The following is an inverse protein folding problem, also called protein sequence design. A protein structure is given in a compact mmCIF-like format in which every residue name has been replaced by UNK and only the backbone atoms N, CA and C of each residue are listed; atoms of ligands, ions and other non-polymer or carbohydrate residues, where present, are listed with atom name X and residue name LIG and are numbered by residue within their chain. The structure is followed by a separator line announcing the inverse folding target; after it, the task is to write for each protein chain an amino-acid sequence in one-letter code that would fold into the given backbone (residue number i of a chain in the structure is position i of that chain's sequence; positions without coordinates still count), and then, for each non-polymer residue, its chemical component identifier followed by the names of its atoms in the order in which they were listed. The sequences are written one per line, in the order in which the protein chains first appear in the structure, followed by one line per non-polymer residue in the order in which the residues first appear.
data_IF_697385651510
#
_entry.id   IF_697385651510
#
_cell.length_a   1.000
_cell.length_b   1.000
_cell.length_c   1.000
_cell.angle_alpha   90.00
_cell.angle_beta   90.00
_cell.angle_gamma   90.00
#
_symmetry.space_group_name_H-M   'P 1'
#
loop_
_entity.id
_entity.type
_entity.pdbx_description
1 polymer ?
#
# COMPACT_ATOMS: atom_id res chain seq x y z
N UNK A 1 20.65 -15.28 -18.09
CA UNK A 1 21.12 -14.84 -16.57
C UNK A 1 20.17 -13.50 -16.64
N UNK A 2 18.89 -13.85 -15.89
CA UNK A 2 18.49 -12.35 -15.52
C UNK A 2 18.89 -12.22 -13.76
N UNK A 3 19.01 -10.61 -14.34
CA UNK A 3 19.23 -9.80 -13.34
C UNK A 3 18.35 -9.88 -12.47
N UNK A 4 18.08 -10.57 -11.06
CA UNK A 4 17.22 -10.36 -9.85
C UNK A 4 17.36 -8.98 -9.60
N UNK A 5 16.26 -8.08 -9.76
CA UNK A 5 16.45 -6.82 -9.54
C UNK A 5 15.31 -6.93 -8.23
N UNK A 6 16.48 -6.77 -6.93
CA UNK A 6 16.31 -6.98 -5.54
C UNK A 6 15.43 -5.77 -5.25
N UNK A 7 13.95 -5.51 -5.45
CA UNK A 7 13.25 -4.99 -4.97
C UNK A 7 13.19 -4.58 -3.52
N UNK A 8 13.15 -2.94 -3.67
CA UNK A 8 13.94 -2.34 -1.97
C UNK A 8 13.05 -2.77 -1.37
N UNK A 9 12.99 -3.41 0.07
CA UNK A 9 12.83 -4.39 0.80
C UNK A 9 11.74 -2.81 1.72
N UNK A 10 12.30 -1.63 1.40
CA UNK A 10 11.46 -0.64 2.28
C UNK A 10 10.71 0.29 1.52
N UNK A 11 9.73 0.68 1.28
CA UNK A 11 9.19 1.69 1.06
C UNK A 11 8.79 2.88 1.95
N UNK A 12 8.77 4.72 1.36
CA UNK A 12 8.19 5.57 2.10
C UNK A 12 7.09 6.11 1.53
N UNK A 13 5.74 5.90 2.47
CA UNK A 13 4.91 6.41 2.36
C UNK A 13 4.21 7.98 3.29
N UNK A 14 4.11 8.62 2.09
CA UNK A 14 3.09 9.99 2.91
C UNK A 14 2.16 9.68 3.20
N UNK A 15 1.45 10.48 4.54
CA UNK A 15 0.50 9.86 5.33
C UNK A 15 -0.47 10.89 5.55
N UNK A 16 -1.91 11.10 5.84
CA UNK A 16 -2.75 12.27 5.99
C UNK A 16 -2.38 13.23 5.45
N UNK A 17 -2.05 13.44 3.90
CA UNK A 17 -1.67 14.86 3.06
C UNK A 17 -2.86 15.21 2.77
N UNK A 18 -4.32 14.97 2.96
CA UNK A 18 -5.60 15.27 2.58
C UNK A 18 -5.60 16.72 3.56
N UNK A 19 -5.11 16.35 5.17
CA UNK A 19 -5.37 16.91 6.07
C UNK A 19 -4.82 18.27 6.10
N UNK A 20 -3.75 18.58 5.45
CA UNK A 20 -2.79 19.78 5.52
C UNK A 20 -2.34 20.03 7.14
N UNK A 21 -1.93 18.89 7.93
CA UNK A 21 -1.95 19.13 9.27
C UNK A 21 -0.75 20.16 9.45
N UNK A 22 -0.91 20.84 10.37
CA UNK A 22 0.22 22.02 11.29
C UNK A 22 0.44 21.31 12.60
N UNK A 23 -0.05 20.37 13.08
CA UNK A 23 0.33 19.65 13.81
C UNK A 23 -0.33 18.59 14.16
N UNK A 24 0.76 17.09 14.21
CA UNK A 24 0.66 16.00 14.75
C UNK A 24 1.07 15.45 16.13
N UNK A 25 -0.01 14.42 16.88
CA UNK A 25 0.14 14.03 17.54
C UNK A 25 0.63 12.44 17.38
N UNK A 26 1.95 11.75 18.44
CA UNK A 26 2.52 10.88 17.63
C UNK A 26 2.07 10.07 19.47
N UNK A 27 1.93 8.76 19.59
CA UNK A 27 2.28 7.95 20.68
C UNK A 27 2.42 6.50 20.59
N UNK A 28 3.13 5.84 21.31
CA UNK A 28 3.38 4.21 21.29
C UNK A 28 2.60 3.88 21.13
N UNK A 29 2.76 2.72 20.06
CA UNK A 29 1.43 1.49 19.91
C UNK A 29 1.77 1.02 22.03
N UNK A 30 0.36 0.00 21.89
CA UNK A 30 1.00 -0.99 23.09
C UNK A 30 2.31 -1.67 22.93
N UNK A 31 3.12 -1.94 24.07
CA UNK A 31 4.33 -2.47 24.36
C UNK A 31 5.43 -1.69 23.96
N UNK A 32 5.11 -0.61 22.87
CA UNK A 32 6.55 0.12 22.33
C UNK A 32 6.96 0.78 23.03
N UNK A 33 8.12 1.59 22.73
CA UNK A 33 8.78 2.90 23.21
C UNK A 33 9.13 3.52 21.87
N UNK A 34 9.21 5.04 21.88
CA UNK A 34 9.74 5.60 20.47
C UNK A 34 10.21 6.67 21.50
N UNK A 35 12.11 6.66 20.68
CA UNK A 35 12.92 7.78 20.02
C UNK A 35 12.07 8.59 19.23
N UNK A 36 11.62 9.68 19.67
CA UNK A 36 11.39 11.14 18.87
C UNK A 36 12.54 12.28 19.32
N UNK A 37 12.70 12.17 18.00
CA UNK A 37 13.76 13.64 17.75
C UNK A 37 13.29 14.97 17.21
N UNK A 38 13.30 16.11 17.90
CA UNK A 38 12.29 17.25 17.57
C UNK A 38 13.00 18.30 17.06
N UNK A 39 13.79 18.99 16.43
CA UNK A 39 14.95 20.60 16.43
C UNK A 39 16.29 20.21 17.06
N UNK A 40 16.82 18.71 16.62
CA UNK A 40 17.86 17.88 17.59
C UNK A 40 17.88 17.23 19.18
N UNK A 41 16.67 17.55 19.94
CA UNK A 41 16.32 17.40 20.95
C UNK A 41 15.79 15.87 20.74
N UNK A 42 16.41 14.58 21.89
CA UNK A 42 15.63 13.90 21.85
C UNK A 42 14.71 13.04 23.38
N UNK A 43 14.19 13.01 22.88
CA UNK A 43 12.96 12.49 24.32
C UNK A 43 12.60 10.90 23.71
N UNK A 44 12.51 10.36 25.00
CA UNK A 44 12.13 8.72 25.12
C UNK A 44 10.16 8.99 25.66
N UNK A 45 9.41 7.95 24.66
CA UNK A 45 7.69 8.26 24.98
C UNK A 45 7.42 7.00 25.16
N UNK A 46 7.09 6.82 26.50
CA UNK A 46 6.74 5.16 26.71
C UNK A 46 5.35 5.05 27.44
N UNK A 47 4.49 4.10 27.37
CA UNK A 47 3.07 3.64 27.90
C UNK A 47 2.14 4.58 27.15
N UNK A 48 1.21 5.57 28.21
CA UNK A 48 0.13 6.29 27.49
C UNK A 48 0.71 7.41 27.38
N UNK A 49 1.49 7.77 27.28
CA UNK A 49 2.25 9.30 26.91
C UNK A 49 2.12 9.61 25.44
N UNK A 50 1.88 10.70 25.24
CA UNK A 50 1.98 11.17 23.68
C UNK A 50 2.43 12.67 23.45
N UNK A 51 3.06 12.58 22.31
CA UNK A 51 3.88 14.36 22.10
C UNK A 51 3.33 14.58 20.68
N UNK A 52 3.09 15.84 21.45
CA UNK A 52 2.40 16.63 19.94
C UNK A 52 3.71 17.35 19.60
N UNK A 53 3.52 17.49 17.84
CA UNK A 53 4.94 17.71 17.26
C UNK A 53 4.26 19.22 16.02
N UNK A 54 5.23 19.95 15.96
CA UNK A 54 4.68 21.10 15.36
C UNK A 54 5.59 21.62 14.12
N UNK A 55 6.98 20.65 14.07
CA UNK A 55 7.94 20.97 13.08
C UNK A 55 8.59 19.98 12.42
N UNK A 56 9.65 19.81 12.12
CA UNK A 56 10.14 18.72 11.66
C UNK A 56 10.84 17.74 13.13
N UNK A 57 10.62 16.44 12.60
CA UNK A 57 10.72 15.59 13.04
C UNK A 57 11.09 14.17 13.00
N UNK A 58 11.91 13.15 14.00
CA UNK A 58 12.18 11.60 13.56
C UNK A 58 11.95 10.73 14.89
N UNK A 59 10.92 9.96 14.38
CA UNK A 59 10.20 8.76 15.18
C UNK A 59 11.00 7.83 14.93
N UNK A 60 11.23 7.31 16.12
CA UNK A 60 11.87 5.45 15.92
C UNK A 60 11.75 4.64 17.23
N UNK A 61 12.09 3.38 16.97
CA UNK A 61 12.45 2.40 18.13
C UNK A 61 13.79 2.94 18.45
N UNK A 62 14.43 2.46 19.94
CA UNK A 62 16.15 2.04 19.93
C UNK A 62 16.49 1.55 18.86
N UNK A 63 17.96 2.94 19.33
CA UNK A 63 18.89 2.14 17.81
C UNK A 63 18.52 2.57 16.60
N UNK A 64 17.11 3.39 16.11
CA UNK A 64 16.81 3.41 14.81
C UNK A 64 15.88 2.63 14.15
N UNK A 65 15.58 1.44 14.64
CA UNK A 65 14.58 0.54 14.64
C UNK A 65 13.25 0.71 13.97
N UNK A 66 12.66 0.24 13.01
CA UNK A 66 11.07 0.33 13.08
C UNK A 66 10.51 0.00 14.59
N UNK A 67 9.20 1.08 14.57
CA UNK A 67 8.57 0.69 16.36
C UNK A 67 7.37 0.65 16.00
N UNK A 68 6.08 0.00 16.40
CA UNK A 68 4.85 0.24 16.15
C UNK A 68 4.26 1.96 17.14
N UNK A 69 4.00 2.57 16.54
CA UNK A 69 3.69 3.87 16.98
C UNK A 69 1.95 4.14 16.15
N UNK A 70 1.47 4.97 16.95
CA UNK A 70 0.07 5.83 16.60
C UNK A 70 0.13 7.04 15.97
N UNK A 71 -0.20 7.70 14.52
CA UNK A 71 0.09 8.93 14.59
C UNK A 71 -1.42 9.67 14.41
N UNK A 72 -1.30 10.79 15.09
CA UNK A 72 -3.06 11.20 14.40
C UNK A 72 -2.79 12.90 14.50
N UNK A 73 -4.21 13.13 13.49
CA UNK A 73 -4.04 14.70 13.55
C UNK A 73 -5.15 14.75 14.34
N UNK A 74 -4.93 15.68 15.13
CA UNK A 74 -5.95 15.55 16.84
C UNK A 74 -8.01 16.54 15.81
N UNK A 75 -8.67 15.67 16.76
CA UNK A 75 -10.10 15.95 16.55
C UNK A 75 -10.16 14.89 14.60
N UNK A 76 -9.40 14.39 13.97
CA UNK A 76 -9.76 14.12 12.86
C UNK A 76 -9.58 12.72 12.91
N UNK A 77 -8.41 12.22 12.90
CA UNK A 77 -7.85 10.99 11.96
C UNK A 77 -6.99 10.28 12.78
N UNK A 78 -6.88 8.92 13.45
CA UNK A 78 -5.53 8.81 14.20
C UNK A 78 -5.19 6.74 13.13
N UNK A 79 -4.00 6.39 13.64
CA UNK A 79 -3.74 5.37 12.76
C UNK A 79 -2.27 4.73 13.11
N UNK A 80 -2.41 3.65 13.61
CA UNK A 80 -1.25 3.15 13.74
C UNK A 80 -0.41 2.18 12.60
N UNK A 81 0.80 2.48 13.06
CA UNK A 81 1.46 2.32 11.73
C UNK A 81 2.97 1.14 12.21
N UNK A 82 3.92 0.38 11.37
CA UNK A 82 4.93 -0.13 11.63
C UNK A 82 5.66 0.11 10.92
N UNK A 83 6.46 1.29 11.18
CA UNK A 83 8.10 1.80 10.75
C UNK A 83 8.91 2.69 11.75
N UNK A 84 9.66 3.62 10.67
CA UNK A 84 9.84 5.14 11.03
C UNK A 84 9.55 6.11 10.65
N UNK A 85 9.18 6.91 11.25
CA UNK A 85 7.86 8.33 10.96
C UNK A 85 9.02 9.60 10.89
N UNK A 86 8.85 9.61 9.72
CA UNK A 86 9.79 11.22 9.34
C UNK A 86 8.75 12.45 9.32
N UNK A 87 8.60 13.12 9.82
CA UNK A 87 7.94 14.34 9.75
C UNK A 87 8.86 15.22 9.29
N UNK A 88 7.93 16.05 8.10
CA UNK A 88 8.69 17.42 7.30
C UNK A 88 7.66 18.67 7.27
N UNK A 89 8.18 20.01 7.65
CA UNK A 89 7.49 20.49 7.64
C UNK A 89 8.03 21.42 5.97
N UNK A 90 6.88 21.90 5.48
CA UNK A 90 6.58 22.72 4.11
C UNK A 90 5.79 23.57 4.04
N UNK A 91 5.88 24.89 3.44
CA UNK A 91 4.70 25.46 3.16
C UNK A 91 3.72 25.81 4.19
N UNK A 92 4.60 25.71 5.79
CA UNK A 92 3.42 25.73 7.13
C UNK A 92 2.46 24.64 7.21
N UNK A 93 2.77 23.48 6.88
CA UNK A 93 2.16 22.05 6.54
C UNK A 93 3.02 21.34 6.91
N UNK A 94 2.44 20.23 7.86
CA UNK A 94 3.92 19.00 8.20
C UNK A 94 3.38 17.78 7.07
N UNK A 95 4.50 17.26 6.78
CA UNK A 95 3.68 15.69 5.83
C UNK A 95 4.54 14.49 6.53
N UNK A 96 3.74 13.93 7.50
CA UNK A 96 4.40 12.48 7.85
C UNK A 96 4.49 11.55 6.33
N UNK A 97 5.84 11.01 6.84
CA UNK A 97 6.46 9.97 5.80
C UNK A 97 6.96 8.85 6.46
N UNK A 98 5.68 8.13 6.38
CA UNK A 98 6.34 6.52 7.03
C UNK A 98 6.88 5.80 6.22
N UNK A 99 8.35 5.01 6.95
CA UNK A 99 9.38 4.39 5.94
C UNK A 99 8.90 3.27 6.69
N UNK A 100 8.74 1.76 5.62
CA UNK A 100 8.05 0.61 6.33
C UNK A 100 8.73 -0.70 5.73
N UNK A 101 8.59 -1.39 6.18
CA UNK A 101 9.06 -2.74 5.21
C UNK A 101 8.10 -2.82 4.21
N UNK A 102 7.99 -3.53 3.03
CA UNK A 102 6.83 -3.57 1.94
C UNK A 102 6.29 -4.41 2.13
N UNK A 103 6.48 -6.01 2.54
CA UNK A 103 5.07 -6.29 2.46
C UNK A 103 4.09 -5.90 3.83
N UNK A 104 4.88 -5.62 4.96
CA UNK A 104 3.64 -4.98 6.42
C UNK A 104 2.77 -4.13 5.15
N UNK A 105 3.45 -3.10 4.15
CA UNK A 105 2.63 -2.19 3.32
C UNK A 105 1.35 -3.11 2.40
N UNK A 106 2.08 -4.26 1.55
CA UNK A 106 0.98 -4.86 0.92
C UNK A 106 0.00 -6.03 2.10
N UNK A 107 0.20 -6.32 3.39
CA UNK A 107 -0.44 -6.97 4.24
C UNK A 107 -1.71 -5.76 4.58
N UNK A 108 -1.20 -4.65 4.81
CA UNK A 108 -1.91 -3.11 5.30
C UNK A 108 -2.83 -2.77 4.22
N UNK A 109 -2.48 -3.05 3.07
CA UNK A 109 -3.11 -2.86 1.83
C UNK A 109 -4.78 -4.00 1.58
N UNK A 110 -4.23 -4.80 1.84
CA UNK A 110 -5.09 -6.35 1.42
C UNK A 110 -6.14 -6.01 2.51
N UNK A 111 -5.79 -5.73 3.86
CA UNK A 111 -6.55 -5.43 5.36
C UNK A 111 -7.91 -4.21 4.37
N UNK A 112 -7.25 -3.06 3.92
CA UNK A 112 -7.94 -2.54 3.03
C UNK A 112 -9.22 -2.95 2.16
N UNK A 113 -8.33 -2.87 0.96
CA UNK A 113 -8.71 -3.52 0.05
C UNK A 113 -9.90 -4.26 0.17
N UNK A 114 -9.52 -5.51 0.20
CA UNK A 114 -10.16 -6.59 0.20
C UNK A 114 -10.63 -7.80 1.76
N UNK A 115 -11.28 -6.67 2.60
CA UNK A 115 -12.55 -7.17 3.67
C UNK A 115 -13.43 -7.98 2.85
N UNK A 116 -14.16 -9.24 3.91
CA UNK A 116 -14.15 -10.22 3.28
C UNK A 116 -14.29 -10.93 2.64
N UNK A 117 -13.41 -11.19 1.28
CA UNK A 117 -13.30 -11.44 0.25
C UNK A 117 -12.67 -13.18 0.21
N UNK A 118 -12.52 -14.07 -0.39
CA UNK A 118 -12.01 -15.20 -0.64
C UNK A 118 -10.86 -15.22 -0.07
N UNK A 119 -9.80 -16.08 -0.27
CA UNK A 119 -8.42 -15.93 0.41
C UNK A 119 -7.79 -15.98 -0.85
N UNK A 120 -7.74 -16.35 -1.89
CA UNK A 120 -7.38 -16.63 -3.38
C UNK A 120 -7.39 -15.52 -4.06
N UNK A 121 -8.36 -14.80 -3.99
CA UNK A 121 -8.75 -13.15 -4.17
C UNK A 121 -7.98 -12.46 -3.53
N UNK A 122 -7.41 -12.53 -2.12
CA UNK A 122 -6.72 -11.99 -1.07
C UNK A 122 -5.36 -11.74 -1.54
N UNK A 123 -4.51 -13.20 -1.82
CA UNK A 123 -3.52 -13.88 -2.92
C UNK A 123 -3.38 -12.89 -4.15
N UNK A 124 -4.35 -13.03 -4.96
CA UNK A 124 -4.25 -12.01 -5.89
C UNK A 124 -4.31 -10.44 -6.25
N UNK A 125 -4.86 -9.58 -4.87
CA UNK A 125 -4.43 -8.89 -4.22
C UNK A 125 -3.47 -8.50 -3.71
N UNK A 126 -2.91 -9.15 -3.48
CA UNK A 126 -1.39 -9.07 -2.77
C UNK A 126 -0.27 -8.71 -3.45
N UNK A 127 -0.77 -9.43 -4.50
CA UNK A 127 0.41 -9.71 -5.86
C UNK A 127 0.12 -8.43 -6.78
N UNK A 128 -0.62 -7.73 -6.64
CA UNK A 128 -1.38 -6.61 -8.08
C UNK A 128 -0.95 -5.74 -7.09
N UNK A 129 -0.83 -5.83 -5.69
CA UNK A 129 -0.52 -4.26 -4.49
C UNK A 129 1.00 -4.35 -4.54
N UNK A 130 1.70 -5.24 -4.70
CA UNK A 130 3.11 -5.74 -4.59
C UNK A 130 3.67 -5.40 -5.97
N UNK A 131 2.83 -5.27 -6.72
CA UNK A 131 3.47 -4.94 -8.23
C UNK A 131 3.48 -3.48 -8.57
N UNK A 132 2.83 -3.15 -7.97
CA UNK A 132 2.07 -1.54 -7.86
C UNK A 132 3.19 -0.54 -7.07
N UNK A 133 3.77 -1.25 -5.58
CA UNK A 133 4.50 -0.39 -4.66
C UNK A 133 6.14 -0.30 -5.48
N UNK A 134 6.25 -1.89 -6.17
CA UNK A 134 7.25 -2.15 -6.80
C UNK A 134 7.80 -1.31 -8.56
N UNK A 135 6.85 -1.43 -9.60
CA UNK A 135 6.50 -0.53 -10.59
C UNK A 135 6.19 0.70 -10.37
N UNK A 136 5.69 1.62 -9.24
CA UNK A 136 4.89 3.15 -9.63
C UNK A 136 5.64 4.18 -9.04
N UNK A 137 7.29 3.67 -9.02
CA UNK A 137 8.30 5.26 -7.45
C UNK A 137 8.44 6.39 -8.50
N UNK A 138 8.77 7.41 -7.65
CA UNK A 138 9.23 8.76 -8.50
C UNK A 138 7.87 9.38 -8.72
N UNK A 139 6.47 9.39 -8.51
CA UNK A 139 5.64 10.56 -8.35
C UNK A 139 5.49 10.85 -7.30
N UNK A 140 6.28 11.57 -6.45
CA UNK A 140 5.89 12.39 -5.49
C UNK A 140 7.71 12.96 -5.19
N UNK A 141 7.89 13.77 -4.81
CA UNK A 141 8.81 14.40 -4.01
C UNK A 141 9.02 14.04 -2.54
N UNK A 142 10.21 13.33 -2.45
CA UNK A 142 10.64 13.11 -0.98
C UNK A 142 10.31 11.85 -0.55
N UNK A 143 9.09 10.94 -0.92
CA UNK A 143 8.55 9.78 -0.77
C UNK A 143 7.79 9.02 -2.09
N UNK A 144 8.04 7.96 -1.65
CA UNK A 144 7.00 6.94 -2.63
C UNK A 144 5.48 7.04 -3.22
N UNK A 145 5.07 6.18 -2.09
CA UNK A 145 3.13 6.71 -2.06
C UNK A 145 2.52 7.92 -1.31
N UNK A 146 1.37 7.85 -1.47
CA UNK A 146 0.65 8.56 -0.47
C UNK A 146 -0.67 7.61 -0.31
N UNK A 147 -0.80 8.09 1.22
CA UNK A 147 -2.38 7.28 1.52
C UNK A 147 -3.26 7.47 0.91
N UNK A 148 -3.56 8.09 -0.10
CA UNK A 148 -4.97 8.43 -1.22
C UNK A 148 -5.04 7.93 -1.86
N UNK A 149 -6.75 7.72 -2.53
CA UNK A 149 -7.00 7.15 -4.15
C UNK A 149 -6.15 7.66 -5.26
N UNK A 150 -5.07 8.39 -4.97
CA UNK A 150 -3.67 8.88 -6.05
C UNK A 150 -3.03 7.40 -6.22
N UNK A 151 -2.66 6.55 -4.79
CA UNK A 151 -1.82 5.67 -4.76
C UNK A 151 -2.48 4.13 -3.89
N UNK A 152 -2.51 4.30 -2.57
CA UNK A 152 -3.15 2.90 -1.99
C UNK A 152 -3.28 3.53 -1.23
N UNK A 153 -4.21 3.14 -0.35
CA UNK A 153 -4.78 3.13 0.71
C UNK A 153 -4.58 2.11 1.70
N UNK A 154 -3.51 2.64 2.55
CA UNK A 154 -3.26 1.79 3.99
C UNK A 154 -4.01 1.65 4.92
N UNK A 155 -4.74 0.43 5.78
CA UNK A 155 -4.91 0.30 7.00
C UNK A 155 -3.91 0.02 8.15
N UNK A 156 -4.06 0.11 9.43
CA UNK A 156 -3.12 -0.59 10.10
C UNK A 156 -2.76 -1.51 9.83
N UNK A 157 -1.07 -2.14 10.34
CA UNK A 157 -0.60 -3.27 9.95
C UNK A 157 -1.37 -4.30 10.46
N UNK A 158 -2.11 -5.24 9.48
CA UNK A 158 -2.98 -6.49 10.29
C UNK A 158 -2.22 -7.47 11.03
N UNK A 159 -2.53 -8.44 12.32
CA UNK A 159 -1.87 -9.12 12.49
C UNK A 159 -1.42 -10.35 11.81
N UNK A 160 -0.61 -10.82 11.76
CA UNK A 160 0.56 -11.95 10.61
C UNK A 160 -0.58 -12.88 10.15
N UNK A 161 -1.41 -13.51 11.51
CA UNK A 161 -2.47 -14.63 11.13
C UNK A 161 -3.78 -13.91 10.65
N UNK A 162 -3.83 -12.88 10.70
CA UNK A 162 -4.97 -12.56 9.62
C UNK A 162 -5.04 -13.11 8.35
N UNK A 163 -6.39 -13.54 7.72
CA UNK A 163 -6.17 -13.71 6.15
C UNK A 163 -5.51 -12.57 5.10
N UNK A 164 -5.49 -11.52 5.85
CA UNK A 164 -4.57 -10.56 4.62
C UNK A 164 -3.33 -10.42 4.98
N UNK A 165 -3.26 -10.73 6.52
CA UNK A 165 -1.36 -11.18 6.79
C UNK A 165 -0.65 -12.42 6.01
N UNK A 166 -1.61 -13.86 6.53
CA UNK A 166 -1.24 -14.77 5.80
C UNK A 166 -1.50 -14.35 4.21
N UNK A 167 -2.33 -14.02 3.20
CA UNK A 167 -2.34 -13.51 1.94
C UNK A 167 -0.92 -12.97 1.38
N UNK A 168 -0.91 -11.81 1.60
CA UNK A 168 0.38 -11.42 1.97
C UNK A 168 2.04 -11.72 1.50
N UNK A 169 2.30 -12.86 2.93
CA UNK A 169 3.09 -13.87 3.71
C UNK A 169 3.20 -14.70 2.32
N UNK A 170 2.06 -16.04 2.14
CA UNK A 170 2.18 -17.05 0.90
C UNK A 170 2.68 -16.14 -0.45
N UNK A 171 2.22 -14.86 -0.65
CA UNK A 171 2.47 -14.62 -1.70
C UNK A 171 3.84 -13.67 -1.63
N UNK A 172 4.77 -13.62 -0.92
CA UNK A 172 5.62 -13.05 -0.60
C UNK A 172 6.69 -12.76 -1.86
N UNK A 173 7.73 -11.49 -2.03
CA UNK A 173 8.19 -11.76 -3.42
C UNK A 173 7.38 -11.56 -4.69
N UNK A 174 6.40 -12.15 -4.73
CA UNK A 174 5.66 -12.51 -6.22
C UNK A 174 5.26 -11.25 -6.70
N UNK A 175 5.56 -10.62 -7.98
CA UNK A 175 4.95 -9.63 -8.51
C UNK A 175 4.82 -9.96 -10.27
N UNK A 176 4.22 -9.15 -10.86
CA UNK A 176 3.89 -9.30 -11.85
C UNK A 176 4.61 -8.70 -12.71
N UNK A 177 5.22 -9.33 -13.69
CA UNK A 177 5.96 -8.84 -14.58
C UNK A 177 5.65 -8.70 -16.33
N UNK A 178 6.39 -7.69 -17.18
CA UNK A 178 6.18 -8.06 -18.57
C UNK A 178 7.18 -7.55 -19.30
N UNK A 179 7.72 -8.09 -19.86
CA UNK A 179 8.56 -7.82 -21.15
C UNK A 179 9.92 -7.63 -20.12
N UNK A 180 10.00 -8.18 -18.98
CA UNK A 180 11.43 -8.44 -17.83
C UNK A 180 11.08 -7.26 -17.29
N UNK A 181 10.30 -6.11 -17.09
CA UNK A 181 9.94 -4.76 -15.92
C UNK A 181 8.73 -5.68 -15.33
N UNK A 182 8.69 -5.21 -13.91
CA UNK A 182 8.08 -5.08 -12.67
C UNK A 182 6.41 -4.51 -13.26
N UNK A 183 5.64 -5.03 -13.18
CA UNK A 183 4.31 -3.86 -13.61
C UNK A 183 3.79 -3.35 -12.96
N UNK A 184 3.46 -1.88 -13.05
CA UNK A 184 2.18 -1.08 -11.66
C UNK A 184 1.30 -1.83 -11.71
N UNK A 185 0.75 -3.17 -11.52
CA UNK A 185 -0.55 -3.66 -11.60
C UNK A 185 -2.13 -2.54 -11.10
N UNK A 186 -2.42 -2.23 -11.87
CA UNK A 186 -3.39 -1.25 -11.14
C UNK A 186 -4.72 -1.95 -11.11
N UNK A 187 -5.70 -1.65 -10.16
CA UNK A 187 -6.99 -2.94 -9.78
C UNK A 187 -8.20 -1.74 -9.11
N UNK A 188 -9.34 -2.26 -9.19
CA UNK A 188 -10.84 -1.13 -8.99
C UNK A 188 -11.57 -1.58 -8.65
N UNK A 189 -12.64 -1.14 -7.80
CA UNK A 189 -13.38 -1.99 -6.61
C UNK A 189 -14.59 -3.52 -8.10
N UNK A 190 -15.06 -2.49 -9.14
CA UNK A 190 -15.56 -2.94 -9.67
C UNK A 190 -15.78 -2.34 -11.21
N UNK A 191 -15.46 -3.09 -12.16
CA UNK A 191 -15.48 -2.59 -13.67
C UNK A 191 -16.38 -2.54 -14.12
N UNK A 192 -17.95 -3.06 -13.80
CA UNK A 192 -19.44 -3.01 -14.57
C UNK A 192 -19.67 -4.15 -15.35
N UNK A 193 -18.39 -5.42 -15.34
CA UNK A 193 -18.42 -6.76 -16.48
C UNK A 193 -17.57 -6.31 -17.48
N UNK A 194 -16.74 -5.62 -17.71
CA UNK A 194 -15.31 -5.39 -19.11
C UNK A 194 -14.84 -4.40 -18.01
N UNK A 195 -13.64 -4.96 -17.99
CA UNK A 195 -12.00 -3.70 -18.00
C UNK A 195 -12.09 -3.07 -18.75
N UNK A 196 -10.76 -1.58 -18.78
CA UNK A 196 -10.55 -1.20 -20.05
C UNK A 196 -9.29 -0.78 -20.33
N UNK A 197 -8.73 -0.62 -21.02
CA UNK A 197 -7.17 -0.43 -21.79
C UNK A 197 -6.84 1.02 -21.54
N UNK A 198 -5.37 1.15 -21.23
CA UNK A 198 -5.38 2.65 -21.10
C UNK A 198 -5.83 4.17 -21.67
N UNK A 199 -5.86 3.63 -22.60
CA UNK A 199 -6.59 4.30 -24.25
C UNK A 199 -8.02 4.48 -23.86
N UNK A 200 -8.66 3.77 -24.24
CA UNK A 200 -10.38 3.55 -23.66
C UNK A 200 -10.45 4.45 -22.16
N UNK A 201 -9.23 4.68 -21.65
CA UNK A 201 -9.41 5.33 -19.95
C UNK A 201 -8.91 7.01 -20.08
N UNK A 202 -8.12 6.90 -21.25
CA UNK A 202 -7.57 8.60 -22.01
C UNK A 202 -6.45 8.34 -20.69
N UNK A 203 -5.80 7.40 -20.21
CA UNK A 203 -4.13 7.51 -19.76
C UNK A 203 -3.25 7.18 -20.51
N UNK A 204 -1.98 7.78 -20.73
CA UNK A 204 -1.13 7.75 -21.00
C UNK A 204 -0.71 6.42 -21.20
N UNK A 205 -0.70 5.59 -22.78
CA UNK A 205 -0.37 4.04 -22.96
C UNK A 205 0.83 4.65 -22.39
N UNK A 206 1.10 2.82 -21.81
CA UNK A 206 2.61 2.57 -21.62
C UNK A 206 2.91 1.23 -22.11
N UNK A 207 4.16 0.65 -21.64
CA UNK A 207 4.35 -1.02 -22.25
C UNK A 207 2.93 -1.63 -22.59
N UNK A 208 3.10 -1.63 -20.92
CA UNK A 208 1.45 -2.76 -20.59
C UNK A 208 0.02 -2.30 -20.97
N UNK A 209 -0.80 -2.49 -21.97
CA UNK A 209 -1.55 -2.12 -22.73
C UNK A 209 -3.18 -1.84 -21.67
N UNK A 210 -2.94 -2.76 -20.45
CA UNK A 210 -4.11 -2.70 -19.43
C UNK A 210 -5.01 -3.42 -20.69
N UNK A 211 -4.61 -4.96 -20.75
CA UNK A 211 -5.80 -5.57 -21.57
C UNK A 211 -7.03 -5.28 -21.27
N UNK A 212 -8.71 -4.97 -21.95
CA UNK A 212 -9.67 -5.29 -22.08
C UNK A 212 -10.27 -6.30 -22.13
N UNK A 213 -10.27 -7.37 -20.49
CA UNK A 213 -11.23 -8.97 -20.53
C UNK A 213 -12.72 -8.59 -20.07
N UNK A 214 -13.30 -9.55 -19.94
CA UNK A 214 -14.52 -10.00 -19.73
C UNK A 214 -14.45 -9.87 -18.03
N UNK A 215 -15.40 -9.73 -17.49
CA UNK A 215 -15.63 -9.96 -15.52
C UNK A 215 -16.99 -10.75 -15.44
N UNK A 216 -16.44 -11.52 -14.49
CA UNK A 216 -18.05 -12.44 -14.15
C UNK A 216 -19.03 -11.89 -13.49
N UNK A 217 -18.16 -10.44 -12.78
CA UNK A 217 -19.05 -9.29 -12.08
C UNK A 217 -19.52 -8.71 -13.07
N UNK A 218 -20.81 -8.16 -12.74
CA UNK A 218 -21.70 -7.05 -13.58
C UNK A 218 -22.29 -6.36 -12.53
N UNK A 219 -22.35 -4.67 -12.61
CA UNK A 219 -22.86 -3.92 -11.69
C UNK A 219 -22.45 -2.72 -11.87
N UNK A 220 -22.32 -1.48 -10.48
CA UNK A 220 -22.41 -0.17 -11.00
C UNK A 220 -20.94 -0.09 -10.80
N UNK A 221 -20.19 0.88 -11.99
CA UNK A 221 -18.53 0.71 -11.81
C UNK A 221 -18.40 1.60 -10.93
N UNK A 222 -17.32 0.81 -10.19
CA UNK A 222 -16.33 2.11 -9.33
C UNK A 222 -15.04 1.69 -9.42
N UNK A 223 -14.33 3.15 -9.39
CA UNK A 223 -12.61 3.54 -9.62
C UNK A 223 -12.21 3.18 -11.29
N UNK A 224 -11.11 3.44 -11.93
CA UNK A 224 -10.69 3.27 -12.99
C UNK A 224 -10.92 2.01 -14.24
N UNK A 225 -11.21 1.10 -13.84
CA UNK A 225 -11.86 -0.32 -14.64
C UNK A 225 -10.46 -0.82 -15.85
N UNK A 226 -9.27 -0.18 -15.09
CA UNK A 226 -8.10 -0.75 -15.24
C UNK A 226 -7.53 -2.19 -14.98
N UNK A 227 -6.83 -3.10 -15.41
CA UNK A 227 -6.38 -3.89 -14.49
C UNK A 227 -7.35 -4.98 -14.14
N UNK A 228 -7.04 -5.05 -12.65
CA UNK A 228 -8.16 -6.10 -11.75
C UNK A 228 -8.81 -5.85 -11.25
N UNK A 229 -10.28 -6.72 -11.37
CA UNK A 229 -11.62 -5.80 -10.99
C UNK A 229 -11.81 -6.61 -9.32
N UNK A 230 -11.44 -6.07 -8.48
CA UNK A 230 -11.93 -6.67 -6.96
C UNK A 230 -12.85 -7.47 -6.75
N UNK A 231 -14.03 -7.10 -6.92
CA UNK A 231 -15.43 -7.86 -7.18
C UNK A 231 -15.50 -9.44 -7.78
N UNK A 232 -14.55 -8.92 -8.88
CA UNK A 232 -14.79 -9.76 -10.25
C UNK A 232 -13.67 -11.26 -9.84
N UNK A 233 -12.10 -10.69 -9.18
CA UNK A 233 -11.29 -11.38 -8.39
C UNK A 233 -11.98 -12.33 -7.35
N UNK A 234 -12.93 -11.34 -6.57
CA UNK A 234 -13.35 -12.42 -5.67
C UNK A 234 -14.27 -13.51 -6.03
N UNK A 235 -14.88 -12.89 -6.88
CA UNK A 235 -16.02 -14.08 -7.82
C UNK A 235 -16.04 -15.69 -8.31
N UNK A 236 -14.34 -14.84 -9.14
CA UNK A 236 -13.73 -16.13 -9.63
C UNK A 236 -13.26 -17.30 -8.57
N UNK A 237 -12.77 -16.44 -7.34
CA UNK A 237 -11.88 -16.84 -6.37
C UNK A 237 -13.49 -17.79 -6.17
N UNK A 238 -14.37 -17.25 -5.57
CA UNK A 238 -15.78 -18.02 -5.21
C UNK A 238 -16.24 -19.35 -6.25
N UNK A 239 -15.82 -19.37 -7.45
CA UNK A 239 -16.15 -20.01 -8.44
C UNK A 239 -14.48 -21.45 -8.34
N UNK A 240 -13.82 -21.02 -7.36
CA UNK A 240 -12.48 -22.28 -7.42
C UNK A 240 -11.26 -21.66 -8.01
N UNK A 241 -11.52 -20.38 -8.63
CA UNK A 241 -10.08 -19.98 -9.48
C UNK A 241 -8.95 -20.11 -8.28
N UNK A 242 -7.71 -20.17 -8.80
CA UNK A 242 -6.45 -19.90 -7.61
C UNK A 242 -6.39 -18.29 -7.88
N UNK A 243 -5.28 -18.16 -7.29
CA UNK A 243 -4.62 -16.21 -7.24
C UNK A 243 -3.75 -16.26 -8.55
N UNK A 244 -3.49 -17.31 -8.78
CA UNK A 244 -2.57 -17.26 -10.43
C UNK A 244 -3.86 -17.42 -11.58
N UNK A 245 -4.85 -17.96 -11.58
CA UNK A 245 -5.72 -17.84 -12.70
C UNK A 245 -6.49 -16.74 -13.02
N UNK A 246 -6.82 -15.74 -11.50
CA UNK A 246 -7.14 -14.96 -11.47
C UNK A 246 -6.14 -13.46 -11.99
N UNK A 247 -4.72 -13.30 -12.00
CA UNK A 247 -3.88 -12.78 -12.28
C UNK A 247 -3.51 -12.85 -13.59
N UNK A 248 -3.76 -13.84 -13.79
CA UNK A 248 -3.49 -14.13 -15.34
C UNK A 248 -4.52 -13.85 -16.38
N UNK A 249 -6.01 -13.89 -15.82
CA UNK A 249 -7.02 -13.61 -16.41
C UNK A 249 -7.21 -11.87 -16.34
N UNK A 250 -6.95 -11.14 -15.45
CA UNK A 250 -6.64 -9.75 -15.51
C UNK A 250 -5.58 -8.93 -16.05
N UNK A 251 -4.35 -9.60 -16.13
CA UNK A 251 -3.27 -9.42 -16.76
C UNK A 251 -2.49 -10.39 -18.00
N UNK A 252 -3.30 -10.43 -18.81
CA UNK A 252 -2.61 -11.45 -19.47
C UNK A 252 -1.45 -11.19 -20.05
N UNK A 253 -0.63 -11.79 -20.68
CA UNK A 253 1.11 -11.87 -21.05
C UNK A 253 1.89 -11.07 -20.23
N UNK A 254 1.38 -11.44 -18.88
CA UNK A 254 2.23 -11.34 -17.98
C UNK A 254 2.90 -12.41 -17.24
N UNK A 255 3.78 -12.52 -16.40
CA UNK A 255 4.65 -13.81 -15.91
C UNK A 255 4.49 -13.24 -14.32
N UNK A 256 4.59 -14.15 -13.52
CA UNK A 256 4.94 -14.21 -11.74
C UNK A 256 6.18 -14.63 -11.39
N UNK A 257 7.29 -13.03 -10.77
CA UNK A 257 8.98 -12.93 -10.84
C UNK A 257 8.34 -12.91 -9.55
N UNK A 258 9.96 -13.51 -8.67
CA UNK A 258 10.21 -12.96 -7.83
C UNK A 258 11.50 -11.97 -7.77
#
# INVERSE_FOLDING_TARGET
MMLALALAATIRIGVFGLFHPVELEVQPARGSVLMVEIAGERQVIEGAHSVRIRSAALVTGRGRRPVRFVVSVPGQIHREFLGRLEIREQSGTLTAIVEMDRETAVASIVAAESPGTPFEARKAQAVAARSFLAGSRGRHDGFDFCDTTHCQFLREPPSPTSAAGRAAAETRGLALTYQGHVLAALYSANCGGHTRTLQEAGWKVGEYPYFAVECPMRGVVSGHRLGLCQEGAAEMARRGATFREILSHYFPATTLGE
#
